data_IF_553617668830
#
_entry.id   IF_553617668830
#
_cell.length_a   1.000
_cell.length_b   1.000
_cell.length_c   1.000
_cell.angle_alpha   90.00
_cell.angle_beta   90.00
_cell.angle_gamma   90.00
#
_symmetry.space_group_name_H-M   'P 1'
#
loop_
_entity.id
_entity.type
_entity.pdbx_description
1 polymer ?
#
# COMPACT_ATOMS: atom_id res chain seq x y z
N UNK A 1 -24.49 -22.05 28.01
CA UNK A 1 -22.84 -21.53 28.94
C UNK A 1 -21.94 -20.87 27.65
N UNK A 2 -21.94 -19.94 27.93
CA UNK A 2 -21.21 -18.48 26.65
C UNK A 2 -20.06 -19.71 26.09
N UNK A 3 -19.06 -20.08 26.92
CA UNK A 3 -17.57 -20.76 26.83
C UNK A 3 -17.85 -21.90 25.90
N UNK A 4 -19.34 -22.72 25.79
CA UNK A 4 -19.75 -23.55 24.54
C UNK A 4 -20.11 -22.97 23.48
N UNK A 5 -20.45 -22.12 23.67
CA UNK A 5 -20.79 -21.31 22.25
C UNK A 5 -19.62 -20.70 21.10
N UNK A 6 -18.98 -19.94 22.06
CA UNK A 6 -17.55 -19.62 21.55
C UNK A 6 -16.83 -20.64 21.21
N UNK A 7 -16.53 -22.01 22.39
CA UNK A 7 -16.01 -22.86 21.77
C UNK A 7 -16.27 -23.87 20.15
N UNK A 8 -17.54 -23.75 19.89
CA UNK A 8 -18.25 -24.08 18.66
C UNK A 8 -18.20 -23.23 17.70
N UNK A 9 -18.13 -22.13 17.60
CA UNK A 9 -18.14 -20.57 16.94
C UNK A 9 -16.49 -20.95 16.50
N UNK A 10 -16.00 -20.97 17.59
CA UNK A 10 -13.92 -21.09 16.75
C UNK A 10 -13.86 -22.62 16.14
N UNK A 11 -14.41 -23.67 16.89
CA UNK A 11 -14.30 -24.87 16.14
C UNK A 11 -15.26 -26.04 15.96
N UNK A 12 -16.21 -26.68 15.15
CA UNK A 12 -15.70 -26.16 14.02
C UNK A 12 -16.34 -25.45 13.11
N UNK A 13 -16.86 -24.36 13.89
CA UNK A 13 -17.70 -23.50 13.17
C UNK A 13 -16.97 -22.25 12.09
N UNK A 14 -15.62 -21.66 12.43
CA UNK A 14 -14.56 -20.51 11.53
C UNK A 14 -13.53 -21.27 11.33
N UNK A 15 -13.08 -22.30 11.91
CA UNK A 15 -11.92 -22.68 12.49
C UNK A 15 -11.47 -24.46 11.81
N UNK A 16 -10.49 -25.05 11.21
CA UNK A 16 -10.56 -26.05 11.09
C UNK A 16 -9.07 -26.81 10.84
N UNK A 17 -8.42 -27.29 10.64
CA UNK A 17 -6.86 -27.81 10.81
C UNK A 17 -5.82 -27.19 10.38
N UNK A 18 -4.72 -26.73 11.56
CA UNK A 18 -4.00 -25.82 11.26
C UNK A 18 -3.25 -25.41 9.70
N UNK A 19 -2.88 -24.32 9.37
CA UNK A 19 -2.46 -24.08 8.45
C UNK A 19 -0.77 -24.19 8.15
N UNK A 20 -0.33 -24.94 8.59
CA UNK A 20 1.48 -24.75 8.60
C UNK A 20 2.04 -24.04 8.16
N UNK A 21 2.10 -23.72 6.71
CA UNK A 21 2.51 -22.83 6.07
C UNK A 21 2.16 -21.63 6.45
N UNK A 22 1.49 -20.94 7.13
CA UNK A 22 0.78 -20.03 7.42
C UNK A 22 1.52 -19.89 9.02
N UNK A 23 1.80 -20.56 9.49
CA UNK A 23 2.34 -20.63 10.76
C UNK A 23 4.15 -20.72 10.36
N UNK A 24 4.60 -21.30 9.94
CA UNK A 24 6.06 -21.43 9.24
C UNK A 24 6.27 -19.79 9.42
N UNK A 25 5.37 -19.01 8.32
CA UNK A 25 5.74 -17.69 7.68
C UNK A 25 5.57 -16.96 8.66
N UNK A 26 4.85 -17.03 9.53
CA UNK A 26 4.57 -16.24 10.77
C UNK A 26 5.78 -16.42 11.66
N UNK A 27 6.68 -17.40 11.81
CA UNK A 27 7.66 -17.73 12.69
C UNK A 27 8.97 -16.76 12.00
N UNK A 28 9.00 -16.89 10.65
CA UNK A 28 10.31 -16.36 9.78
C UNK A 28 10.36 -14.81 9.89
N UNK A 29 9.02 -14.54 10.03
CA UNK A 29 7.98 -12.65 9.79
C UNK A 29 9.08 -12.61 11.54
N UNK A 30 8.27 -13.13 12.67
CA UNK A 30 8.94 -12.87 14.16
C UNK A 30 10.46 -13.10 14.14
N UNK A 31 11.48 -14.04 13.75
CA UNK A 31 12.49 -14.02 13.62
C UNK A 31 13.33 -12.74 12.82
N UNK A 32 12.86 -12.14 11.19
CA UNK A 32 13.08 -11.15 11.03
C UNK A 32 12.79 -9.61 11.82
N UNK A 33 11.73 -9.51 12.45
CA UNK A 33 11.25 -8.74 13.30
C UNK A 33 12.31 -8.39 14.71
N UNK A 34 12.91 -9.61 14.85
CA UNK A 34 13.66 -9.61 16.05
C UNK A 34 15.11 -8.76 15.78
N UNK A 35 15.37 -8.82 14.61
CA UNK A 35 16.89 -8.41 14.19
C UNK A 35 17.26 -6.89 14.63
N UNK A 36 18.13 -6.90 14.67
CA UNK A 36 18.75 -5.09 14.58
C UNK A 36 18.28 -4.19 13.42
N UNK A 37 18.16 -4.81 12.49
CA UNK A 37 18.12 -3.82 10.84
C UNK A 37 16.55 -3.76 10.76
N UNK A 38 16.06 -4.50 11.78
CA UNK A 38 14.22 -4.40 11.74
C UNK A 38 13.84 -2.80 12.34
N UNK A 39 14.65 -2.83 13.53
CA UNK A 39 14.66 -1.38 14.59
C UNK A 39 14.85 -0.31 13.40
N UNK A 40 16.07 -0.19 12.40
CA UNK A 40 16.46 1.23 11.92
C UNK A 40 15.54 1.29 10.73
N UNK A 41 14.72 0.34 10.19
CA UNK A 41 13.44 0.11 9.46
C UNK A 41 12.43 0.65 9.58
N UNK A 42 12.15 0.48 10.85
CA UNK A 42 10.82 0.99 11.87
C UNK A 42 10.71 2.42 11.82
N UNK A 43 12.53 3.03 12.54
CA UNK A 43 12.99 4.58 12.71
C UNK A 43 12.66 4.66 11.70
N UNK A 44 13.23 4.51 10.46
CA UNK A 44 13.01 4.99 9.10
C UNK A 44 11.43 5.06 8.68
N UNK A 45 11.12 4.60 9.04
CA UNK A 45 9.69 4.43 8.28
C UNK A 45 9.03 5.61 9.43
N UNK A 46 8.84 6.01 10.26
CA UNK A 46 8.51 7.15 11.01
C UNK A 46 9.05 8.59 10.59
N UNK A 47 10.52 8.34 10.41
CA UNK A 47 11.39 9.42 10.01
C UNK A 47 10.83 9.79 8.60
N UNK A 48 9.95 8.98 7.81
CA UNK A 48 9.71 9.24 6.43
C UNK A 48 8.36 9.92 6.37
N UNK A 49 7.33 9.10 7.40
CA UNK A 49 6.06 9.99 7.96
C UNK A 49 6.29 11.05 8.23
N UNK A 50 7.50 11.55 9.02
CA UNK A 50 7.14 12.80 9.61
C UNK A 50 7.68 13.95 8.59
N UNK A 51 8.48 13.74 7.92
CA UNK A 51 8.96 14.20 6.46
C UNK A 51 7.94 14.39 5.80
N UNK A 52 7.11 13.42 4.78
CA UNK A 52 6.10 13.49 3.81
C UNK A 52 4.96 14.61 4.74
N UNK A 53 4.68 14.28 5.78
CA UNK A 53 3.76 14.88 7.15
C UNK A 53 3.66 16.30 6.88
N UNK A 54 5.43 17.12 7.27
CA UNK A 54 5.61 18.54 7.42
C UNK A 54 6.23 19.38 5.77
N UNK A 55 6.35 18.50 4.64
CA UNK A 55 5.98 18.56 3.26
C UNK A 55 4.19 18.84 3.27
N UNK A 56 3.68 18.03 3.46
CA UNK A 56 2.09 18.41 2.98
C UNK A 56 1.53 19.43 3.33
N UNK A 57 1.90 20.10 5.02
CA UNK A 57 1.70 20.77 5.51
C UNK A 57 2.10 22.09 5.25
N UNK A 58 3.67 22.04 5.01
CA UNK A 58 4.13 22.96 3.98
C UNK A 58 3.38 23.96 2.87
N UNK A 59 2.38 22.65 2.63
CA UNK A 59 1.64 23.37 0.46
C UNK A 59 0.57 23.38 1.30
N UNK A 60 0.51 23.54 2.40
CA UNK A 60 -1.41 23.96 2.56
C UNK A 60 -2.31 23.14 2.49
N UNK A 61 -2.08 21.87 2.76
CA UNK A 61 -2.27 20.18 2.50
C UNK A 61 -2.88 20.53 4.05
N UNK A 62 -4.43 20.35 5.02
CA UNK A 62 -4.42 19.91 6.30
C UNK A 62 -4.34 18.71 6.65
N UNK A 63 -3.73 17.99 7.91
CA UNK A 63 -3.25 16.79 8.61
C UNK A 63 -4.20 16.95 9.53
N UNK A 64 -5.09 15.97 9.96
CA UNK A 64 -6.45 15.47 10.88
C UNK A 64 -5.26 15.69 12.41
N UNK A 65 -4.33 15.72 12.51
CA UNK A 65 -3.25 15.88 14.06
C UNK A 65 -2.42 16.80 13.71
N UNK A 66 -2.33 17.54 12.45
CA UNK A 66 -1.11 18.45 12.15
C UNK A 66 0.39 17.86 12.51
N UNK A 67 0.03 16.73 12.28
CA UNK A 67 1.45 15.70 11.64
C UNK A 67 1.56 14.50 11.90
N UNK A 68 2.08 13.63 12.52
CA UNK A 68 2.64 12.02 12.71
C UNK A 68 3.51 11.70 13.35
N UNK A 69 3.37 11.32 14.33
CA UNK A 69 4.55 10.35 15.15
C UNK A 69 4.66 9.21 14.65
N UNK A 70 3.58 8.23 13.91
CA UNK A 70 3.81 6.71 13.87
C UNK A 70 3.75 6.61 11.97
N UNK A 71 3.24 5.70 11.42
CA UNK A 71 3.81 5.05 10.20
C UNK A 71 2.71 5.61 9.02
N UNK A 72 1.52 6.11 9.61
CA UNK A 72 0.36 6.87 8.85
C UNK A 72 0.18 8.23 9.59
N UNK A 73 -0.46 8.99 8.33
CA UNK A 73 -1.49 10.47 8.46
C UNK A 73 -3.12 10.45 7.47
N UNK A 74 -3.68 11.04 7.91
CA UNK A 74 -4.64 11.51 7.58
C UNK A 74 -5.30 12.96 7.28
N UNK A 75 -4.99 13.12 5.63
CA UNK A 75 -5.58 14.47 5.12
C UNK A 75 -6.74 14.77 5.36
N UNK A 76 -7.02 15.73 5.74
CA UNK A 76 -8.45 16.28 6.01
C UNK A 76 -9.03 17.51 4.71
N UNK A 77 -9.72 16.95 4.00
CA UNK A 77 -10.06 17.56 2.63
C UNK A 77 -10.83 19.11 3.02
N UNK A 78 -11.77 18.83 4.34
CA UNK A 78 -12.76 19.86 4.13
C UNK A 78 -12.12 21.55 4.35
N UNK A 79 -10.81 22.02 4.75
CA UNK A 79 -10.34 23.43 4.42
C UNK A 79 -10.02 23.21 3.36
N UNK A 80 -9.98 22.25 2.45
CA UNK A 80 -9.30 22.93 0.62
C UNK A 80 -10.55 22.89 -0.05
N UNK A 81 -11.97 22.91 0.56
CA UNK A 81 -13.28 22.61 -0.38
C UNK A 81 -13.29 21.65 -0.50
N UNK A 82 -13.28 20.19 -0.38
CA UNK A 82 -13.03 19.14 -0.79
C UNK A 82 -14.08 17.98 -0.22
N UNK A 83 -14.87 19.06 0.48
CA UNK A 83 -15.50 18.23 1.17
C UNK A 83 -16.33 16.99 0.72
N UNK A 84 -16.39 15.29 0.82
CA UNK A 84 -16.90 14.63 0.24
C UNK A 84 -16.08 14.17 -0.82
N UNK A 85 -15.30 14.63 -0.96
CA UNK A 85 -14.49 14.15 -3.06
C UNK A 85 -13.54 13.05 -2.22
N UNK A 86 -13.46 12.51 -1.00
CA UNK A 86 -12.35 11.79 -1.22
C UNK A 86 -12.39 9.93 -2.05
N UNK A 87 -13.59 9.81 -2.19
CA UNK A 87 -13.69 8.82 -3.82
C UNK A 87 -12.76 8.83 -5.16
N UNK A 88 -12.92 10.30 -5.36
CA UNK A 88 -12.46 11.59 -6.59
C UNK A 88 -11.34 11.69 -6.36
N UNK A 89 -10.80 12.01 -5.05
CA UNK A 89 -9.36 11.95 -5.21
C UNK A 89 -8.48 10.79 -5.09
N UNK A 90 -8.72 9.81 -4.44
CA UNK A 90 -8.59 8.39 -4.37
C UNK A 90 -7.97 7.82 -5.93
N UNK A 91 -9.50 8.33 -6.94
CA UNK A 91 -8.75 7.53 -8.20
C UNK A 91 -8.45 8.30 -9.06
N UNK A 92 -8.16 10.07 -8.95
CA UNK A 92 -7.22 10.80 -9.47
C UNK A 92 -5.64 9.99 -8.65
N UNK A 93 -5.57 10.20 -8.02
CA UNK A 93 -3.95 9.59 -7.23
C UNK A 93 -3.79 8.38 -7.91
N UNK A 94 -4.73 7.46 -7.76
CA UNK A 94 -4.48 6.08 -8.22
C UNK A 94 -3.99 6.37 -9.89
N UNK A 95 -4.44 7.18 -10.87
CA UNK A 95 -4.21 7.16 -11.70
C UNK A 95 -2.96 7.78 -12.20
N UNK A 96 -2.43 8.89 -11.25
CA UNK A 96 -1.10 8.95 -11.39
C UNK A 96 0.12 8.52 -10.46
N UNK A 97 -0.61 6.97 -10.40
CA UNK A 97 0.12 6.65 -9.53
C UNK A 97 0.74 6.27 -8.41
N UNK A 98 -0.15 6.87 -7.38
CA UNK A 98 -0.39 6.85 -5.94
C UNK A 98 -1.52 6.55 -5.50
N UNK A 99 -1.15 4.95 -4.77
CA UNK A 99 -2.09 4.17 -4.05
C UNK A 99 -2.35 4.89 -2.82
N UNK A 100 -3.70 5.27 -2.13
CA UNK A 100 -3.96 6.10 -0.88
C UNK A 100 -5.57 5.37 -0.88
N UNK A 101 -5.77 5.36 0.41
CA UNK A 101 -7.17 5.20 0.69
C UNK A 101 -8.20 6.29 1.34
N UNK A 102 -9.02 6.52 0.48
CA UNK A 102 -10.35 7.66 1.35
C UNK A 102 -10.80 6.99 2.53
N UNK A 103 -10.79 7.78 3.31
CA UNK A 103 -10.74 7.60 4.91
C UNK A 103 -11.73 8.85 5.10
N UNK A 104 -12.68 8.45 6.30
CA UNK A 104 -13.23 9.08 6.91
C UNK A 104 -12.71 10.42 7.90
N UNK A 105 -13.19 11.53 7.96
CA UNK A 105 -12.29 12.30 8.80
C UNK A 105 -12.68 12.39 9.93
N UNK A 106 -12.48 12.62 11.66
CA UNK A 106 -12.93 13.03 12.74
C UNK A 106 -14.26 13.74 12.16
N UNK A 107 -15.27 13.43 12.82
CA UNK A 107 -17.06 14.26 12.74
C UNK A 107 -17.28 14.27 11.24
N UNK A 108 -16.59 13.84 10.48
CA UNK A 108 -17.21 13.60 9.06
C UNK A 108 -18.97 13.65 8.88
N UNK A 109 -19.42 14.67 8.21
CA UNK A 109 -20.49 14.63 7.85
C UNK A 109 -20.80 14.45 6.35
N UNK A 110 -19.77 14.18 5.35
CA UNK A 110 -19.84 12.96 4.45
C UNK A 110 -20.88 11.89 4.43
N UNK A 111 -20.56 11.59 3.10
CA UNK A 111 -21.11 9.83 3.24
C UNK A 111 -19.76 8.92 3.26
N UNK A 112 -19.87 8.26 4.52
CA UNK A 112 -18.81 7.22 4.40
C UNK A 112 -18.22 6.35 2.70
N UNK A 113 -18.96 6.34 1.62
CA UNK A 113 -19.33 6.04 0.67
C UNK A 113 -17.89 7.03 -0.39
N UNK A 114 -17.90 8.42 0.27
CA UNK A 114 -17.42 9.64 -0.42
C UNK A 114 -17.06 10.56 0.96
N UNK A 115 -15.99 9.89 1.69
CA UNK A 115 -15.57 10.37 2.72
C UNK A 115 -14.39 12.14 2.34
N UNK A 116 -14.56 12.61 3.27
CA UNK A 116 -13.99 13.84 3.47
C UNK A 116 -12.12 13.68 3.70
N UNK A 117 -11.98 12.75 3.73
CA UNK A 117 -10.39 12.41 4.30
C UNK A 117 -9.79 11.32 3.22
N UNK A 118 -8.38 10.82 2.99
CA UNK A 118 -7.53 10.40 2.25
C UNK A 118 -6.12 9.90 3.42
N UNK A 119 -6.17 8.93 3.72
CA UNK A 119 -5.35 7.99 4.53
C UNK A 119 -3.73 7.75 3.69
N UNK A 120 -2.82 8.43 3.68
CA UNK A 120 -1.09 7.82 3.55
C UNK A 120 -0.74 6.89 4.86
N UNK A 121 0.32 5.78 4.09
CA UNK A 121 1.81 5.41 5.11
C UNK A 121 2.66 4.88 4.40
N UNK A 122 3.85 5.01 4.71
CA UNK A 122 5.16 5.35 4.32
C UNK A 122 5.59 3.44 4.75
N UNK A 123 5.14 2.67 5.11
CA UNK A 123 5.87 1.31 5.19
C UNK A 123 6.64 0.75 3.59
N UNK A 124 5.10 0.53 2.53
CA UNK A 124 5.69 0.32 1.61
C UNK A 124 6.99 0.70 1.03
N UNK A 125 6.97 2.54 0.85
CA UNK A 125 7.99 3.29 0.11
C UNK A 125 9.30 3.06 0.86
N UNK A 126 9.27 2.87 2.18
CA UNK A 126 10.35 3.05 3.35
C UNK A 126 11.16 1.17 2.93
N UNK A 127 10.03 0.35 2.67
CA UNK A 127 10.45 -0.98 2.29
C UNK A 127 11.44 -0.92 0.70
N UNK A 128 11.01 -0.42 -0.10
CA UNK A 128 11.53 -0.18 -1.32
C UNK A 128 13.55 0.90 -1.56
N UNK A 129 13.66 1.35 -0.17
CA UNK A 129 14.71 2.28 -0.04
C UNK A 129 14.43 3.80 -0.16
N UNK A 130 13.69 4.27 -0.13
CA UNK A 130 13.02 5.55 -0.11
C UNK A 130 13.18 6.22 1.40
N UNK A 131 13.82 7.31 1.23
CA UNK A 131 14.03 8.24 2.06
C UNK A 131 13.36 9.32 2.16
N UNK A 132 13.42 10.24 3.03
CA UNK A 132 13.19 11.56 3.45
C UNK A 132 12.62 12.52 2.00
N UNK A 133 14.20 12.81 1.44
CA UNK A 133 13.71 13.62 0.23
C UNK A 133 12.87 12.87 -0.75
N UNK A 134 12.68 11.52 -0.98
CA UNK A 134 11.89 10.72 -1.78
C UNK A 134 10.30 11.21 -1.53
N UNK A 135 10.07 11.53 0.14
CA UNK A 135 8.87 11.23 0.98
C UNK A 135 8.68 12.95 0.74
N UNK A 136 9.17 14.07 0.69
CA UNK A 136 8.90 15.61 -0.06
C UNK A 136 8.39 15.47 -1.35
N UNK A 137 9.30 14.70 -2.07
CA UNK A 137 8.60 14.72 -3.51
C UNK A 137 7.27 14.34 -3.64
N UNK A 138 7.11 12.85 -3.45
CA UNK A 138 6.01 12.44 -3.25
C UNK A 138 4.55 13.45 -2.89
N UNK A 139 5.30 13.95 -1.71
CA UNK A 139 4.10 15.07 -1.06
C UNK A 139 3.67 16.27 -2.06
N UNK A 140 4.93 16.69 -2.87
CA UNK A 140 4.40 18.02 -4.01
C UNK A 140 3.88 17.26 -4.95
N UNK A 141 3.92 16.23 -5.18
CA UNK A 141 3.11 15.09 -6.39
C UNK A 141 1.52 15.01 -5.91
N UNK A 142 1.90 14.14 -4.65
CA UNK A 142 0.31 14.65 -4.05
C UNK A 142 -0.72 15.49 -3.89
N UNK A 143 0.09 16.94 -3.86
CA UNK A 143 -0.48 18.27 -3.60
C UNK A 143 -0.86 18.74 -4.96
N UNK A 144 0.06 18.54 -5.90
CA UNK A 144 -0.41 18.70 -7.48
C UNK A 144 -1.82 17.96 -7.54
N UNK A 145 -1.70 16.97 -7.98
CA UNK A 145 -3.13 16.16 -7.73
C UNK A 145 -4.67 16.64 -7.21
N UNK A 146 -4.27 17.11 -5.82
CA UNK A 146 -5.18 17.35 -4.88
C UNK A 146 -5.61 18.66 -5.44
N UNK A 147 -5.04 19.54 -5.98
CA UNK A 147 -5.21 21.01 -6.43
C UNK A 147 -6.05 20.64 -8.01
N UNK A 148 -5.24 19.52 -8.41
CA UNK A 148 -5.64 19.55 -9.98
C UNK A 148 -6.98 18.14 -10.63
N UNK A 149 -6.82 17.40 -9.72
CA UNK A 149 -7.66 16.09 -9.98
C UNK A 149 -8.81 16.13 -10.70
N UNK A 150 -8.86 16.93 -11.51
CA UNK A 150 -9.32 16.77 -13.06
C UNK A 150 -9.14 16.93 -14.21
N UNK A 151 -7.70 17.44 -14.17
CA UNK A 151 -7.01 18.02 -14.95
C UNK A 151 -6.15 16.72 -15.83
N UNK A 152 -6.77 16.17 -16.30
CA UNK A 152 -5.85 14.70 -17.05
C UNK A 152 -4.38 14.44 -17.50
N UNK A 153 -4.10 16.26 -18.26
CA UNK A 153 -3.08 16.38 -18.39
C UNK A 153 -2.33 16.54 -17.09
N UNK A 154 -2.65 16.98 -15.82
CA UNK A 154 -1.72 17.02 -14.97
C UNK A 154 -1.90 15.75 -14.42
N UNK A 155 -2.39 14.83 -14.16
CA UNK A 155 -2.32 13.78 -13.65
C UNK A 155 -1.41 12.79 -14.25
N UNK A 156 -1.28 12.74 -15.88
CA UNK A 156 -0.08 11.95 -16.74
C UNK A 156 1.23 12.65 -16.41
N UNK A 157 1.35 14.04 -16.16
CA UNK A 157 2.55 14.97 -15.95
C UNK A 157 2.82 13.53 -14.49
N UNK A 158 2.28 13.86 -13.50
CA UNK A 158 2.71 13.43 -12.58
C UNK A 158 3.01 11.70 -12.17
N UNK A 159 2.34 10.96 -13.00
CA UNK A 159 2.10 9.83 -13.00
C UNK A 159 3.53 9.53 -13.82
N UNK A 160 3.97 10.22 -14.90
CA UNK A 160 5.35 10.46 -15.49
C UNK A 160 6.44 10.38 -14.41
N UNK A 161 6.18 11.29 -13.72
CA UNK A 161 7.26 11.92 -12.52
C UNK A 161 7.35 10.70 -11.28
N UNK A 162 6.17 10.48 -11.24
CA UNK A 162 6.37 8.72 -10.17
C UNK A 162 6.92 7.66 -10.87
N UNK A 163 6.64 7.18 -11.71
CA UNK A 163 7.21 6.16 -12.45
C UNK A 163 8.40 6.48 -12.85
N UNK A 164 9.34 7.37 -13.16
CA UNK A 164 10.92 7.79 -13.25
C UNK A 164 11.35 7.57 -11.76
N UNK A 165 10.82 8.33 -10.62
CA UNK A 165 10.82 7.82 -9.38
C UNK A 165 10.71 6.29 -8.88
N UNK A 166 9.91 5.62 -8.76
CA UNK A 166 9.92 4.52 -8.62
C UNK A 166 10.61 3.67 -9.60
N UNK A 167 11.21 3.42 -10.82
CA UNK A 167 12.39 3.00 -11.57
C UNK A 167 13.66 3.19 -10.70
N UNK A 168 13.90 4.10 -9.85
CA UNK A 168 14.84 3.80 -9.03
C UNK A 168 15.16 2.89 -8.07
N UNK A 169 14.03 2.77 -7.52
CA UNK A 169 14.04 1.97 -6.20
C UNK A 169 12.85 0.40 -6.74
N UNK A 170 13.13 -0.21 -7.19
CA UNK A 170 12.54 -1.33 -7.60
C UNK A 170 12.05 -2.77 -6.21
N UNK A 171 11.67 -2.56 -6.42
CA UNK A 171 10.54 -3.71 -5.17
C UNK A 171 11.46 -4.99 -4.29
N UNK A 172 12.03 -5.37 -5.55
CA UNK A 172 12.69 -6.70 -5.70
C UNK A 172 14.33 -6.74 -6.56
N UNK A 173 15.33 -6.12 -6.33
CA UNK A 173 16.26 -5.94 -6.63
C UNK A 173 16.92 -6.81 -7.24
N UNK A 174 17.29 -7.21 -8.14
CA UNK A 174 17.73 -8.75 -8.43
C UNK A 174 16.90 -9.66 -8.96
N UNK A 175 15.59 -9.77 -9.01
CA UNK A 175 14.86 -10.52 -9.36
C UNK A 175 14.73 -9.82 -10.70
N UNK A 176 15.25 -10.74 -11.52
CA UNK A 176 14.51 -10.60 -13.28
C UNK A 176 14.02 -11.66 -14.01
N UNK A 177 13.01 -10.91 -14.21
CA UNK A 177 11.83 -11.97 -15.37
C UNK A 177 12.75 -13.77 -15.49
N UNK A 178 13.89 -13.53 -16.11
CA UNK A 178 14.75 -14.92 -15.99
C UNK A 178 15.05 -15.47 -15.41
N UNK A 179 15.20 -14.90 -13.80
CA UNK A 179 15.25 -16.20 -12.18
C UNK A 179 13.95 -16.88 -11.97
N UNK A 180 13.15 -16.33 -12.77
CA UNK A 180 11.53 -16.90 -12.31
C UNK A 180 11.40 -18.26 -13.16
N UNK A 181 11.99 -18.28 -14.14
CA UNK A 181 11.85 -19.05 -15.65
C UNK A 181 12.10 -20.61 -15.35
N UNK A 182 13.22 -20.76 -14.45
CA UNK A 182 13.65 -22.12 -13.74
C UNK A 182 12.67 -22.54 -12.92
N UNK A 183 12.03 -21.45 -11.93
CA UNK A 183 11.00 -22.25 -11.04
C UNK A 183 9.84 -21.98 -11.95
N UNK A 184 9.40 -21.37 -12.29
CA UNK A 184 8.11 -21.49 -13.32
C UNK A 184 8.30 -22.88 -13.74
N UNK A 185 9.65 -23.20 -14.89
CA UNK A 185 10.20 -24.54 -15.48
C UNK A 185 9.63 -25.73 -14.30
N UNK A 186 10.57 -25.78 -13.85
CA UNK A 186 10.20 -26.65 -12.41
C UNK A 186 8.67 -27.29 -11.99
N UNK A 187 7.82 -25.73 -11.62
CA UNK A 187 6.76 -26.11 -11.11
C UNK A 187 5.78 -26.57 -12.31
N UNK A 188 6.00 -26.19 -14.08
CA UNK A 188 5.07 -26.74 -14.93
C UNK A 188 5.47 -28.24 -14.81
N UNK A 189 7.23 -28.56 -14.88
CA UNK A 189 7.15 -29.95 -14.75
C UNK A 189 6.61 -30.96 -13.96
N UNK A 190 6.60 -30.79 -12.35
CA UNK A 190 5.74 -31.12 -11.35
C UNK A 190 4.51 -31.11 -11.92
N UNK A 191 3.52 -30.33 -12.86
CA UNK A 191 2.02 -30.25 -13.05
C UNK A 191 2.20 -31.56 -14.06
N UNK A 192 2.85 -31.14 -15.56
CA UNK A 192 3.40 -32.66 -16.02
C UNK A 192 3.64 -33.64 -15.79
N UNK A 193 3.77 -34.58 -14.50
CA UNK A 193 3.47 -35.44 -13.91
C UNK A 193 2.22 -35.97 -13.35
N UNK A 194 1.77 -35.22 -13.49
CA UNK A 194 0.28 -36.39 -13.52
C UNK A 194 -0.54 -35.38 -11.91
N UNK A 195 -0.45 -34.59 -11.83
CA UNK A 195 -1.91 -33.79 -11.20
C UNK A 195 -3.30 -32.77 -12.19
N UNK A 196 -4.23 -34.35 -11.97
CA UNK A 196 -5.04 -33.46 -12.77
C UNK A 196 -5.96 -31.83 -12.48
N UNK A 197 -6.18 -30.77 -13.00
CA UNK A 197 -6.61 -29.80 -12.84
C UNK A 197 -6.47 -28.24 -12.59
N UNK A 198 -4.77 -28.01 -12.88
CA UNK A 198 -4.03 -26.97 -12.71
C UNK A 198 -4.00 -26.22 -13.82
N UNK A 199 -4.77 -27.15 -15.03
CA UNK A 199 -4.57 -26.09 -16.45
C UNK A 199 -5.18 -24.63 -15.96
N UNK A 200 -6.70 -24.68 -15.23
CA UNK A 200 -7.24 -23.17 -15.62
C UNK A 200 -6.66 -21.94 -14.65
N UNK A 201 -6.04 -21.91 -13.75
CA UNK A 201 -5.05 -21.40 -13.41
C UNK A 201 -4.11 -20.17 -14.15
N UNK A 202 -3.77 -20.94 -15.34
CA UNK A 202 -2.95 -19.88 -16.13
C UNK A 202 -3.64 -19.52 -17.74
N UNK A 203 -4.31 -19.05 -17.46
CA UNK A 203 -5.41 -19.01 -19.33
C UNK A 203 -5.80 -17.48 -18.59
N UNK A 204 -5.39 -16.89 -17.49
CA UNK A 204 -5.98 -15.49 -16.69
C UNK A 204 -4.36 -14.78 -17.14
N UNK A 205 -3.42 -14.91 -16.80
CA UNK A 205 -2.28 -14.43 -16.87
C UNK A 205 -2.00 -14.23 -18.41
N UNK A 206 -2.87 -13.30 -18.55
CA UNK A 206 -2.09 -12.47 -19.82
C UNK A 206 -0.96 -11.54 -19.30
N UNK A 207 0.31 -11.41 -20.02
CA UNK A 207 1.19 -10.73 -19.82
C UNK A 207 1.05 -9.48 -19.46
N UNK A 208 1.42 -8.45 -18.53
CA UNK A 208 0.90 -7.35 -18.94
C UNK A 208 2.57 -6.79 -19.32
N UNK A 209 3.02 -6.76 -20.29
CA UNK A 209 3.99 -6.26 -21.23
C UNK A 209 3.15 -5.17 -22.20
N UNK A 210 3.68 -3.96 -22.27
CA UNK A 210 3.26 -2.81 -22.65
C UNK A 210 3.26 -1.57 -22.42
#
# INVERSE_FOLDING_TARGET
NLAQLIDSAVFPGLQGGPHDNVIAAKAVAFKEAMKPEFKDYSKQIVNNAKAMADELISLGIKLVTNGTDNHLMLIDLRPSGLRGKGKQLQNALDKAGITVNKNSVPYDDASPFNPSGLRLGTPAVTSRGMKESEMQHIAQCIAVVIHNYRDESKLQEVKAEINELVSAYPIYPGLTVLEFLPILMKVINLISLGIPNISFAFSSLKPAIG
#
